data_IF_128950074037
#
_entry.id   IF_128950074037
#
_cell.length_a   1.000
_cell.length_b   1.000
_cell.length_c   1.000
_cell.angle_alpha   90.00
_cell.angle_beta   90.00
_cell.angle_gamma   90.00
#
_symmetry.space_group_name_H-M   'P 1'
#
loop_
_entity.id
_entity.type
_entity.pdbx_description
1 polymer ?
2 non-polymer ?
3 non-polymer ?
4 non-polymer ?
5 water ?
#
# COMPACT_ATOMS: atom_id res chain seq x y z
N UNK A 8 -11.23 11.93 -15.11
CA UNK A 8 -9.88 12.43 -15.45
C UNK A 8 -8.95 11.29 -15.86
N UNK A 9 -8.66 10.38 -14.93
CA UNK A 9 -7.87 9.19 -15.23
C UNK A 9 -8.72 7.93 -15.33
N UNK A 10 -10.05 8.06 -15.41
CA UNK A 10 -10.94 6.90 -15.52
C UNK A 10 -12.12 7.22 -16.43
N UNK A 11 -12.75 6.16 -16.97
CA UNK A 11 -14.04 6.26 -17.61
C UNK A 11 -15.00 5.26 -16.99
N UNK A 12 -16.29 5.59 -17.02
CA UNK A 12 -17.35 4.67 -16.62
C UNK A 12 -18.20 4.39 -17.86
N UNK A 13 -18.30 3.10 -18.24
CA UNK A 13 -19.02 2.73 -19.45
C UNK A 13 -20.32 2.06 -19.04
N UNK A 14 -21.45 2.69 -19.40
CA UNK A 14 -22.75 2.11 -19.11
C UNK A 14 -22.92 0.86 -19.96
N UNK A 15 -23.30 -0.25 -19.33
CA UNK A 15 -23.48 -1.51 -20.03
C UNK A 15 -24.95 -1.68 -20.44
N UNK A 16 -25.13 -2.37 -21.57
CA UNK A 16 -26.45 -2.78 -22.04
C UNK A 16 -26.90 -4.03 -21.29
N UNK A 17 -28.17 -4.07 -20.86
CA UNK A 17 -28.73 -5.22 -20.17
C UNK A 17 -28.77 -6.47 -21.05
N UNK A 18 -28.51 -6.33 -22.37
CA UNK A 18 -28.54 -7.48 -23.27
C UNK A 18 -27.15 -8.11 -23.40
N UNK A 19 -26.13 -7.52 -22.75
CA UNK A 19 -24.77 -8.01 -22.86
C UNK A 19 -24.51 -9.12 -21.83
N UNK A 20 -23.57 -10.01 -22.17
CA UNK A 20 -23.05 -11.02 -21.27
C UNK A 20 -22.49 -10.36 -20.01
N UNK A 21 -21.73 -9.29 -20.20
CA UNK A 21 -21.01 -8.64 -19.12
C UNK A 21 -21.99 -8.11 -18.07
N UNK A 22 -23.03 -7.42 -18.54
CA UNK A 22 -24.04 -6.89 -17.64
C UNK A 22 -24.66 -8.05 -16.85
N UNK A 23 -25.03 -9.12 -17.55
CA UNK A 23 -25.81 -10.19 -16.95
C UNK A 23 -24.96 -11.01 -15.97
N UNK A 24 -23.65 -11.05 -16.17
CA UNK A 24 -22.77 -11.72 -15.22
C UNK A 24 -22.74 -10.95 -13.90
N UNK A 25 -22.63 -9.62 -13.98
CA UNK A 25 -22.64 -8.80 -12.79
C UNK A 25 -24.00 -8.87 -12.10
N UNK A 26 -25.07 -8.78 -12.91
CA UNK A 26 -26.43 -8.80 -12.42
C UNK A 26 -26.67 -10.10 -11.66
N UNK A 27 -26.17 -11.20 -12.23
CA UNK A 27 -26.33 -12.51 -11.61
C UNK A 27 -25.80 -12.52 -10.18
N UNK A 28 -24.61 -11.97 -9.97
CA UNK A 28 -23.97 -11.99 -8.66
C UNK A 28 -24.78 -11.17 -7.64
N UNK A 29 -25.30 -10.01 -8.07
CA UNK A 29 -26.11 -9.15 -7.24
C UNK A 29 -27.41 -9.87 -6.85
N UNK A 30 -28.03 -10.49 -7.83
CA UNK A 30 -29.33 -11.15 -7.69
C UNK A 30 -29.23 -12.38 -6.79
N UNK A 31 -28.03 -12.94 -6.59
CA UNK A 31 -27.90 -14.09 -5.71
C UNK A 31 -28.47 -13.80 -4.32
N UNK A 32 -28.31 -12.55 -3.83
CA UNK A 32 -28.77 -12.24 -2.48
C UNK A 32 -29.72 -11.04 -2.40
N UNK A 33 -29.93 -10.28 -3.49
CA UNK A 33 -30.90 -9.19 -3.52
C UNK A 33 -31.86 -9.37 -4.70
N UNK A 34 -32.54 -10.53 -4.79
CA UNK A 34 -33.52 -10.76 -5.85
C UNK A 34 -34.75 -9.85 -5.77
N UNK A 35 -35.01 -9.29 -4.59
CA UNK A 35 -36.22 -8.51 -4.33
C UNK A 35 -35.97 -7.01 -4.55
N UNK A 36 -34.73 -6.62 -4.89
CA UNK A 36 -34.43 -5.26 -5.32
C UNK A 36 -34.30 -5.22 -6.83
N UNK A 37 -34.21 -4.01 -7.40
CA UNK A 37 -34.23 -3.82 -8.84
C UNK A 37 -33.00 -3.04 -9.29
N UNK A 38 -32.19 -3.67 -10.15
CA UNK A 38 -30.99 -3.05 -10.70
C UNK A 38 -31.42 -2.09 -11.80
N UNK A 39 -30.90 -0.86 -11.76
CA UNK A 39 -31.29 0.21 -12.68
C UNK A 39 -30.17 0.54 -13.64
N UNK A 40 -28.90 0.34 -13.22
CA UNK A 40 -27.76 0.68 -14.06
C UNK A 40 -26.53 -0.08 -13.59
N UNK A 41 -25.71 -0.53 -14.55
CA UNK A 41 -24.40 -1.11 -14.27
C UNK A 41 -23.39 -0.44 -15.20
N UNK A 42 -22.31 0.06 -14.60
CA UNK A 42 -21.23 0.71 -15.32
C UNK A 42 -19.92 -0.03 -15.10
N UNK A 43 -19.16 -0.24 -16.18
CA UNK A 43 -17.81 -0.78 -16.11
C UNK A 43 -16.84 0.36 -15.82
N UNK A 44 -15.98 0.17 -14.81
CA UNK A 44 -15.00 1.18 -14.46
C UNK A 44 -13.71 0.86 -15.19
N UNK A 45 -13.18 1.84 -15.92
CA UNK A 45 -11.91 1.68 -16.61
C UNK A 45 -10.94 2.70 -16.06
N UNK A 46 -10.00 2.24 -15.22
CA UNK A 46 -8.92 3.07 -14.73
C UNK A 46 -7.60 2.33 -15.00
N UNK A 47 -6.89 2.74 -16.05
CA UNK A 47 -5.70 2.02 -16.48
C UNK A 47 -4.66 1.98 -15.38
N UNK A 48 -4.50 3.09 -14.63
CA UNK A 48 -3.50 3.19 -13.59
C UNK A 48 -3.78 2.19 -12.47
N UNK A 49 -5.02 2.14 -12.00
CA UNK A 49 -5.40 1.20 -10.95
C UNK A 49 -5.29 -0.24 -11.45
N UNK A 50 -5.54 -0.44 -12.74
CA UNK A 50 -5.48 -1.77 -13.34
C UNK A 50 -4.04 -2.28 -13.42
N UNK A 51 -3.12 -1.41 -13.85
CA UNK A 51 -1.71 -1.75 -13.94
C UNK A 51 -1.17 -2.14 -12.56
N UNK A 52 -1.50 -1.36 -11.54
CA UNK A 52 -1.04 -1.61 -10.18
C UNK A 52 -1.57 -2.97 -9.71
N UNK A 53 -2.86 -3.19 -9.90
CA UNK A 53 -3.53 -4.42 -9.47
C UNK A 53 -2.89 -5.64 -10.13
N UNK A 54 -2.62 -5.56 -11.44
CA UNK A 54 -2.08 -6.71 -12.16
C UNK A 54 -0.65 -7.00 -11.72
N UNK A 55 0.12 -5.94 -11.45
CA UNK A 55 1.45 -6.08 -10.89
C UNK A 55 1.39 -6.76 -9.52
N UNK A 56 0.48 -6.28 -8.64
CA UNK A 56 0.33 -6.84 -7.32
C UNK A 56 -0.03 -8.33 -7.41
N UNK A 57 -0.94 -8.68 -8.33
CA UNK A 57 -1.35 -10.06 -8.52
C UNK A 57 -0.13 -10.93 -8.90
N UNK A 58 0.70 -10.41 -9.81
CA UNK A 58 1.90 -11.10 -10.25
C UNK A 58 2.88 -11.30 -9.09
N UNK A 59 3.02 -10.27 -8.23
CA UNK A 59 3.95 -10.36 -7.13
C UNK A 59 3.44 -11.38 -6.11
N UNK A 60 2.13 -11.38 -5.86
CA UNK A 60 1.53 -12.28 -4.90
C UNK A 60 1.66 -13.73 -5.40
N UNK A 61 1.54 -13.92 -6.70
CA UNK A 61 1.70 -15.26 -7.28
C UNK A 61 3.10 -15.78 -7.01
N UNK A 62 4.10 -14.94 -7.25
CA UNK A 62 5.48 -15.33 -7.00
C UNK A 62 5.69 -15.68 -5.54
N UNK A 63 5.08 -14.90 -4.65
CA UNK A 63 5.28 -15.08 -3.22
C UNK A 63 4.45 -16.24 -2.68
N UNK A 64 3.60 -16.82 -3.53
CA UNK A 64 2.75 -17.95 -3.18
C UNK A 64 3.32 -19.23 -3.80
N UNK A 65 4.64 -19.32 -3.88
CA UNK A 65 5.28 -20.48 -4.49
C UNK A 65 4.92 -20.63 -5.96
N UNK A 66 4.55 -19.51 -6.60
CA UNK A 66 4.24 -19.48 -8.03
C UNK A 66 2.83 -19.93 -8.36
N UNK A 67 1.96 -20.05 -7.35
CA UNK A 67 0.60 -20.55 -7.53
C UNK A 67 -0.39 -19.38 -7.59
N UNK A 68 -1.49 -19.60 -8.32
CA UNK A 68 -2.50 -18.58 -8.53
C UNK A 68 -2.98 -18.06 -7.18
N UNK A 69 -3.24 -16.77 -7.15
CA UNK A 69 -3.69 -16.03 -5.98
C UNK A 69 -5.20 -16.16 -5.85
N UNK A 70 -5.71 -16.34 -4.63
CA UNK A 70 -7.15 -16.30 -4.38
C UNK A 70 -7.66 -14.90 -4.73
N UNK A 71 -8.48 -14.83 -5.80
CA UNK A 71 -9.00 -13.60 -6.35
C UNK A 71 -10.52 -13.73 -6.43
N UNK A 72 -11.23 -12.74 -5.90
CA UNK A 72 -12.69 -12.82 -5.83
C UNK A 72 -13.32 -11.53 -6.34
N UNK A 73 -14.60 -11.65 -6.72
CA UNK A 73 -15.42 -10.51 -7.05
C UNK A 73 -16.36 -10.29 -5.87
N UNK A 74 -16.18 -9.15 -5.20
CA UNK A 74 -16.78 -8.88 -3.92
C UNK A 74 -17.44 -7.50 -3.94
N UNK A 75 -18.47 -7.30 -3.11
CA UNK A 75 -19.25 -6.09 -3.10
C UNK A 75 -18.75 -5.11 -2.04
N UNK A 76 -19.02 -3.83 -2.32
CA UNK A 76 -18.65 -2.75 -1.41
C UNK A 76 -19.71 -1.65 -1.49
N UNK A 77 -20.46 -1.50 -0.39
CA UNK A 77 -21.53 -0.52 -0.36
C UNK A 77 -20.94 0.88 -0.41
N UNK A 78 -21.63 1.79 -1.10
CA UNK A 78 -21.13 3.14 -1.25
C UNK A 78 -22.32 4.10 -1.27
N UNK A 79 -22.01 5.36 -1.58
CA UNK A 79 -23.01 6.35 -1.91
C UNK A 79 -22.63 6.97 -3.25
N UNK A 80 -23.63 7.44 -3.97
CA UNK A 80 -23.43 8.02 -5.29
C UNK A 80 -22.35 9.10 -5.27
N UNK A 81 -22.27 9.89 -4.19
CA UNK A 81 -21.36 11.02 -4.16
C UNK A 81 -19.89 10.59 -4.11
N UNK A 82 -19.58 9.40 -3.59
CA UNK A 82 -18.19 9.00 -3.44
C UNK A 82 -17.71 8.11 -4.59
N UNK A 83 -18.59 7.78 -5.54
CA UNK A 83 -18.26 6.87 -6.62
C UNK A 83 -17.04 7.34 -7.41
N UNK A 84 -17.06 8.59 -7.90
CA UNK A 84 -16.01 9.09 -8.78
C UNK A 84 -14.66 9.16 -8.07
N UNK A 85 -14.66 9.44 -6.76
CA UNK A 85 -13.46 9.44 -5.95
C UNK A 85 -12.81 8.05 -5.88
N UNK A 86 -13.64 7.02 -5.72
CA UNK A 86 -13.17 5.64 -5.70
C UNK A 86 -12.65 5.24 -7.07
N UNK A 87 -13.37 5.61 -8.15
CA UNK A 87 -12.96 5.27 -9.51
C UNK A 87 -11.57 5.84 -9.86
N UNK A 88 -11.25 6.97 -9.23
CA UNK A 88 -10.00 7.69 -9.47
C UNK A 88 -8.88 7.21 -8.55
N UNK A 89 -9.17 7.08 -7.24
CA UNK A 89 -8.17 6.90 -6.21
C UNK A 89 -8.20 5.52 -5.55
N UNK A 90 -9.24 4.72 -5.86
CA UNK A 90 -9.45 3.42 -5.24
C UNK A 90 -10.16 3.57 -3.89
N UNK A 91 -10.58 2.43 -3.33
CA UNK A 91 -11.19 2.36 -2.02
C UNK A 91 -10.23 2.81 -0.92
N UNK A 92 -10.80 3.35 0.17
CA UNK A 92 -10.02 3.81 1.30
C UNK A 92 -10.89 3.72 2.56
N UNK A 93 -10.45 2.95 3.55
CA UNK A 93 -11.29 2.66 4.70
C UNK A 93 -11.53 3.89 5.58
N UNK A 94 -10.68 4.90 5.47
CA UNK A 94 -10.74 6.01 6.42
C UNK A 94 -11.52 7.17 5.81
N UNK A 95 -12.15 6.95 4.65
CA UNK A 95 -13.17 7.86 4.15
C UNK A 95 -14.49 7.55 4.85
N UNK A 96 -14.90 6.28 4.81
CA UNK A 96 -16.27 5.86 5.07
C UNK A 96 -16.40 5.21 6.46
N UNK A 100 -19.44 -2.89 10.70
CA UNK A 100 -20.04 -2.86 12.05
C UNK A 100 -19.16 -3.57 13.07
N UNK A 101 -19.12 -4.90 12.97
CA UNK A 101 -18.17 -5.71 13.73
C UNK A 101 -16.83 -5.63 13.03
N UNK A 102 -15.76 -5.31 13.78
CA UNK A 102 -14.47 -5.03 13.18
C UNK A 102 -13.56 -6.27 13.22
N UNK A 103 -13.03 -6.58 12.04
CA UNK A 103 -12.03 -7.59 11.82
C UNK A 103 -10.75 -6.93 11.34
N UNK A 104 -10.60 -5.63 11.66
CA UNK A 104 -9.39 -4.89 11.37
C UNK A 104 -9.69 -3.55 10.71
N UNK A 105 -8.70 -2.67 10.72
CA UNK A 105 -8.82 -1.33 10.17
C UNK A 105 -8.33 -1.35 8.73
N UNK A 106 -9.19 -1.88 7.86
CA UNK A 106 -8.98 -1.88 6.43
C UNK A 106 -10.32 -1.75 5.70
N UNK A 107 -10.27 -1.85 4.37
CA UNK A 107 -11.45 -1.77 3.54
C UNK A 107 -12.18 -3.11 3.56
N UNK A 108 -13.51 -3.06 3.67
CA UNK A 108 -14.36 -4.24 3.83
C UNK A 108 -15.01 -4.57 2.48
N UNK A 109 -14.97 -5.87 2.11
CA UNK A 109 -15.58 -6.34 0.89
C UNK A 109 -16.37 -7.61 1.20
N UNK A 110 -17.59 -7.70 0.66
CA UNK A 110 -18.51 -8.77 1.02
C UNK A 110 -18.76 -9.75 -0.13
N UNK A 111 -18.92 -11.02 0.25
CA UNK A 111 -19.37 -12.04 -0.68
C UNK A 111 -20.75 -11.66 -1.22
N UNK A 112 -21.64 -11.23 -0.32
CA UNK A 112 -23.05 -11.04 -0.64
C UNK A 112 -23.36 -9.55 -0.81
N UNK A 113 -24.07 -9.21 -1.91
CA UNK A 113 -24.58 -7.87 -2.12
C UNK A 113 -25.49 -7.44 -0.97
N UNK A 114 -26.28 -8.36 -0.40
CA UNK A 114 -27.19 -8.03 0.68
C UNK A 114 -26.45 -7.50 1.90
N UNK A 115 -25.23 -8.00 2.16
CA UNK A 115 -24.41 -7.47 3.25
C UNK A 115 -24.03 -6.02 2.95
N UNK A 116 -23.50 -5.79 1.74
CA UNK A 116 -23.09 -4.45 1.32
C UNK A 116 -24.26 -3.47 1.34
N UNK A 117 -25.46 -3.96 1.02
CA UNK A 117 -26.64 -3.13 1.05
C UNK A 117 -26.84 -2.53 2.45
N UNK A 118 -26.55 -3.31 3.48
CA UNK A 118 -26.67 -2.82 4.84
C UNK A 118 -25.73 -1.64 5.09
N UNK A 119 -24.59 -1.56 4.41
CA UNK A 119 -23.64 -0.47 4.64
C UNK A 119 -23.64 0.53 3.48
N UNK A 120 -24.75 0.61 2.75
CA UNK A 120 -24.87 1.50 1.61
C UNK A 120 -25.76 2.69 1.98
N UNK A 121 -25.14 3.86 2.11
CA UNK A 121 -25.78 5.01 2.73
C UNK A 121 -26.61 5.78 1.69
N UNK A 122 -27.90 5.92 2.01
CA UNK A 122 -28.84 6.69 1.23
C UNK A 122 -30.03 7.09 2.10
N UNK A 123 -30.65 8.22 1.78
CA UNK A 123 -31.87 8.63 2.46
C UNK A 123 -33.08 8.32 1.59
N UNK A 124 -32.87 7.59 0.49
CA UNK A 124 -33.94 7.22 -0.42
C UNK A 124 -33.86 5.71 -0.69
N UNK A 125 -34.78 5.23 -1.55
CA UNK A 125 -34.83 3.83 -1.90
C UNK A 125 -33.74 3.45 -2.90
N UNK A 126 -33.04 4.45 -3.47
CA UNK A 126 -32.03 4.23 -4.49
C UNK A 126 -30.64 4.18 -3.83
N UNK A 127 -29.90 3.09 -4.11
CA UNK A 127 -28.59 2.86 -3.53
C UNK A 127 -27.58 2.57 -4.63
N UNK A 128 -26.31 2.62 -4.23
CA UNK A 128 -25.20 2.30 -5.10
C UNK A 128 -24.27 1.33 -4.37
N UNK A 129 -23.70 0.35 -5.10
CA UNK A 129 -22.58 -0.43 -4.56
C UNK A 129 -21.62 -0.74 -5.69
N UNK A 130 -20.36 -1.00 -5.31
CA UNK A 130 -19.36 -1.49 -6.25
C UNK A 130 -19.35 -3.02 -6.24
N UNK A 131 -19.04 -3.59 -7.40
CA UNK A 131 -18.41 -4.91 -7.46
C UNK A 131 -16.92 -4.66 -7.71
N UNK A 132 -16.07 -5.23 -6.87
CA UNK A 132 -14.64 -5.00 -6.97
C UNK A 132 -13.94 -6.33 -7.19
N UNK A 133 -12.81 -6.28 -7.90
CA UNK A 133 -11.94 -7.44 -8.01
C UNK A 133 -10.94 -7.34 -6.86
N UNK A 134 -10.82 -8.42 -6.07
CA UNK A 134 -10.07 -8.39 -4.83
C UNK A 134 -9.11 -9.58 -4.76
N UNK A 135 -7.82 -9.26 -4.54
CA UNK A 135 -6.80 -10.27 -4.29
C UNK A 135 -6.80 -10.58 -2.80
N UNK A 136 -7.66 -11.54 -2.38
CA UNK A 136 -7.77 -11.85 -0.98
C UNK A 136 -6.56 -12.67 -0.52
N UNK A 137 -5.95 -13.44 -1.43
CA UNK A 137 -4.78 -14.23 -1.10
C UNK A 137 -5.05 -15.16 0.07
N UNK A 138 -4.08 -15.31 0.97
CA UNK A 138 -4.26 -16.18 2.13
C UNK A 138 -4.84 -15.36 3.27
N UNK A 139 -6.04 -15.73 3.73
CA UNK A 139 -6.75 -14.98 4.76
C UNK A 139 -6.67 -15.69 6.10
N UNK A 140 -6.92 -14.90 7.15
CA UNK A 140 -6.86 -15.31 8.55
C UNK A 140 -7.97 -14.53 9.24
N UNK A 141 -8.52 -15.07 10.33
CA UNK A 141 -9.53 -14.35 11.06
C UNK A 141 -8.97 -13.02 11.60
N UNK A 142 -9.75 -11.97 11.44
CA UNK A 142 -9.38 -10.63 11.83
C UNK A 142 -9.68 -10.36 13.30
N UNK A 143 -9.32 -9.14 13.70
CA UNK A 143 -9.36 -8.70 15.07
C UNK A 143 -9.47 -7.17 15.02
N UNK A 144 -10.25 -6.60 15.94
CA UNK A 144 -10.55 -5.17 15.94
C UNK A 144 -9.27 -4.34 15.99
N UNK A 145 -8.19 -4.88 16.57
CA UNK A 145 -6.97 -4.12 16.81
C UNK A 145 -5.99 -4.23 15.64
N UNK A 146 -6.30 -5.05 14.63
CA UNK A 146 -5.38 -5.23 13.52
C UNK A 146 -5.33 -3.99 12.64
N UNK A 147 -4.12 -3.52 12.33
CA UNK A 147 -3.92 -2.43 11.39
C UNK A 147 -3.28 -2.98 10.12
N UNK A 148 -2.98 -4.29 10.13
CA UNK A 148 -2.46 -4.99 8.98
C UNK A 148 -2.73 -6.46 9.25
N UNK A 149 -2.64 -7.37 8.26
CA UNK A 149 -2.80 -8.80 8.56
C UNK A 149 -1.66 -9.22 9.46
N UNK A 150 -1.90 -10.16 10.40
CA UNK A 150 -0.83 -10.66 11.27
C UNK A 150 0.14 -11.58 10.54
N UNK A 151 1.28 -11.84 11.20
CA UNK A 151 2.26 -12.78 10.71
C UNK A 151 1.91 -14.17 11.25
N UNK A 152 2.28 -15.21 10.50
CA UNK A 152 2.22 -16.57 10.98
C UNK A 152 3.26 -16.75 12.09
N UNK A 153 3.02 -17.72 12.97
CA UNK A 153 3.98 -18.07 14.01
C UNK A 153 5.37 -18.35 13.43
N UNK A 154 6.42 -17.81 14.09
CA UNK A 154 7.80 -18.04 13.69
C UNK A 154 8.43 -16.77 13.08
N UNK A 155 9.73 -16.55 13.33
CA UNK A 155 10.35 -15.27 13.01
C UNK A 155 10.49 -15.07 11.50
N UNK A 156 10.13 -13.84 11.06
CA UNK A 156 10.14 -13.38 9.68
C UNK A 156 9.45 -14.38 8.75
N UNK A 157 8.38 -15.00 9.27
CA UNK A 157 7.58 -15.92 8.49
C UNK A 157 6.61 -15.08 7.64
N UNK A 158 5.82 -15.77 6.80
CA UNK A 158 4.83 -15.16 5.94
C UNK A 158 3.83 -14.37 6.77
N UNK A 159 3.32 -13.29 6.16
CA UNK A 159 2.15 -12.57 6.64
C UNK A 159 0.98 -13.00 5.75
N UNK A 160 -0.22 -12.92 6.29
CA UNK A 160 -1.43 -13.11 5.51
C UNK A 160 -1.66 -11.91 4.59
N UNK A 161 -2.62 -12.07 3.67
CA UNK A 161 -2.92 -11.07 2.65
C UNK A 161 -4.19 -10.29 2.96
N UNK A 162 -5.04 -10.85 3.82
CA UNK A 162 -6.31 -10.27 4.17
C UNK A 162 -6.81 -10.90 5.47
N UNK A 163 -7.80 -10.26 6.07
CA UNK A 163 -8.50 -10.80 7.22
C UNK A 163 -9.95 -11.07 6.86
N UNK A 164 -10.57 -12.02 7.57
CA UNK A 164 -11.95 -12.42 7.34
C UNK A 164 -12.68 -12.56 8.67
N UNK A 165 -14.02 -12.63 8.58
CA UNK A 165 -14.86 -12.92 9.74
C UNK A 165 -14.75 -14.39 10.14
N UNK A 166 -14.53 -15.26 9.14
CA UNK A 166 -14.51 -16.71 9.34
C UNK A 166 -13.63 -17.36 8.28
N UNK A 167 -12.63 -18.14 8.72
CA UNK A 167 -11.74 -18.81 7.79
C UNK A 167 -12.47 -19.94 7.05
N UNK A 168 -13.38 -20.64 7.75
CA UNK A 168 -14.05 -21.79 7.15
C UNK A 168 -15.20 -21.34 6.24
N UNK A 169 -15.77 -20.15 6.49
CA UNK A 169 -16.90 -19.70 5.69
C UNK A 169 -16.83 -18.18 5.56
N UNK A 170 -15.85 -17.64 4.82
CA UNK A 170 -15.61 -16.20 4.79
C UNK A 170 -16.70 -15.49 3.99
N UNK A 171 -17.31 -14.48 4.60
CA UNK A 171 -18.30 -13.68 3.92
C UNK A 171 -17.93 -12.20 3.89
N UNK A 172 -16.95 -11.81 4.73
CA UNK A 172 -16.43 -10.46 4.77
C UNK A 172 -14.90 -10.54 4.70
N UNK A 173 -14.30 -9.70 3.85
CA UNK A 173 -12.86 -9.66 3.66
C UNK A 173 -12.37 -8.25 3.94
N UNK A 174 -11.29 -8.15 4.71
CA UNK A 174 -10.67 -6.88 5.06
C UNK A 174 -9.33 -6.80 4.36
N UNK A 175 -9.16 -5.73 3.58
CA UNK A 175 -7.98 -5.49 2.77
C UNK A 175 -7.26 -4.25 3.29
N UNK A 176 -5.95 -4.36 3.47
CA UNK A 176 -5.21 -3.26 4.07
C UNK A 176 -4.28 -2.58 3.07
N UNK A 177 -4.27 -3.06 1.82
CA UNK A 177 -3.38 -2.57 0.80
C UNK A 177 -4.22 -2.29 -0.45
N UNK A 178 -4.31 -1.03 -0.87
CA UNK A 178 -5.14 -0.64 -2.00
C UNK A 178 -4.74 -1.40 -3.27
N UNK A 179 -3.47 -1.78 -3.38
CA UNK A 179 -2.96 -2.44 -4.57
C UNK A 179 -3.63 -3.79 -4.81
N UNK A 180 -4.32 -4.31 -3.79
CA UNK A 180 -5.01 -5.59 -3.86
C UNK A 180 -6.45 -5.47 -4.34
N UNK A 181 -6.90 -4.27 -4.76
CA UNK A 181 -8.28 -4.08 -5.17
C UNK A 181 -8.34 -3.30 -6.47
N UNK A 182 -9.33 -3.66 -7.31
CA UNK A 182 -9.63 -2.90 -8.50
C UNK A 182 -11.14 -2.65 -8.51
N UNK A 183 -11.60 -1.37 -8.53
CA UNK A 183 -13.03 -1.10 -8.52
C UNK A 183 -13.56 -1.33 -9.94
N UNK A 184 -14.41 -2.34 -10.08
CA UNK A 184 -14.65 -2.93 -11.38
C UNK A 184 -15.98 -2.44 -11.97
N UNK A 185 -17.05 -2.46 -11.16
CA UNK A 185 -18.39 -2.10 -11.62
C UNK A 185 -19.11 -1.26 -10.58
N UNK A 186 -19.90 -0.30 -11.07
CA UNK A 186 -20.79 0.49 -10.26
C UNK A 186 -22.21 0.01 -10.53
N UNK A 187 -22.94 -0.37 -9.48
CA UNK A 187 -24.30 -0.87 -9.59
C UNK A 187 -25.24 0.09 -8.86
N UNK A 188 -26.23 0.60 -9.59
CA UNK A 188 -27.29 1.40 -9.01
C UNK A 188 -28.57 0.56 -9.00
N UNK A 189 -29.27 0.56 -7.85
CA UNK A 189 -30.46 -0.25 -7.67
C UNK A 189 -31.45 0.47 -6.74
N UNK A 190 -32.70 0.00 -6.73
CA UNK A 190 -33.74 0.51 -5.86
C UNK A 190 -34.36 -0.60 -5.00
N UNK A 191 -34.76 -0.23 -3.78
CA UNK A 191 -35.45 -1.13 -2.87
C UNK A 191 -36.96 -1.05 -3.05
N UNK A 192 -37.42 -0.20 -3.96
CA UNK A 192 -38.84 -0.08 -4.25
C UNK A 192 -39.41 -1.39 -4.81
N UNK B 8 0.78 1.81 21.17
CA UNK B 8 1.08 2.34 19.83
C UNK B 8 1.61 1.30 18.83
N UNK B 9 2.29 0.27 19.33
CA UNK B 9 2.79 -0.82 18.50
C UNK B 9 4.25 -0.62 18.08
N UNK B 10 4.86 0.47 18.53
CA UNK B 10 6.27 0.74 18.24
C UNK B 10 6.90 1.50 19.39
N UNK B 11 8.25 1.49 19.44
CA UNK B 11 8.99 2.35 20.34
C UNK B 11 10.04 3.11 19.55
N UNK B 12 10.37 4.32 20.02
CA UNK B 12 11.52 5.07 19.56
C UNK B 12 12.55 5.10 20.69
N UNK B 13 13.73 4.52 20.46
CA UNK B 13 14.75 4.43 21.49
C UNK B 13 15.83 5.46 21.20
N UNK B 14 15.98 6.42 22.10
CA UNK B 14 17.00 7.45 21.98
C UNK B 14 18.38 6.82 22.14
N UNK B 15 19.26 7.06 21.18
CA UNK B 15 20.60 6.49 21.17
C UNK B 15 21.58 7.46 21.85
N UNK B 16 22.55 6.87 22.56
CA UNK B 16 23.68 7.63 23.08
C UNK B 16 24.63 7.99 21.95
N UNK B 17 25.13 9.23 21.96
CA UNK B 17 26.07 9.70 20.96
C UNK B 17 27.40 8.94 21.02
N UNK B 18 27.65 8.16 22.07
CA UNK B 18 28.88 7.38 22.17
C UNK B 18 28.73 5.97 21.61
N UNK B 19 27.54 5.58 21.16
CA UNK B 19 27.34 4.22 20.68
C UNK B 19 27.81 4.10 19.23
N UNK B 20 28.24 2.89 18.87
CA UNK B 20 28.53 2.54 17.49
C UNK B 20 27.33 2.88 16.62
N UNK B 21 26.14 2.48 17.10
CA UNK B 21 24.94 2.56 16.30
C UNK B 21 24.63 4.00 15.91
N UNK B 22 24.65 4.91 16.90
CA UNK B 22 24.46 6.33 16.68
C UNK B 22 25.48 6.85 15.69
N UNK B 23 26.76 6.49 15.89
CA UNK B 23 27.83 7.07 15.09
C UNK B 23 27.76 6.64 13.62
N UNK B 24 27.27 5.42 13.36
CA UNK B 24 27.15 4.97 11.98
C UNK B 24 26.05 5.76 11.27
N UNK B 25 24.93 6.02 11.97
CA UNK B 25 23.87 6.84 11.41
C UNK B 25 24.39 8.26 11.21
N UNK B 26 25.04 8.80 12.24
CA UNK B 26 25.55 10.16 12.19
C UNK B 26 26.52 10.32 11.00
N UNK B 27 27.37 9.31 10.81
CA UNK B 27 28.34 9.31 9.72
C UNK B 27 27.64 9.52 8.37
N UNK B 28 26.55 8.78 8.13
CA UNK B 28 25.84 8.87 6.87
C UNK B 28 25.21 10.24 6.71
N UNK B 29 24.63 10.77 7.80
CA UNK B 29 24.03 12.11 7.74
C UNK B 29 25.13 13.15 7.43
N UNK B 30 26.26 13.03 8.13
CA UNK B 30 27.34 14.01 8.09
C UNK B 30 28.03 14.02 6.73
N UNK B 31 27.88 12.97 5.93
CA UNK B 31 28.44 12.91 4.58
C UNK B 31 28.01 14.10 3.73
N UNK B 32 26.76 14.56 3.84
CA UNK B 32 26.28 15.66 3.00
C UNK B 32 25.73 16.83 3.80
N UNK B 33 25.55 16.69 5.12
CA UNK B 33 25.07 17.82 5.93
C UNK B 33 26.02 18.07 7.08
N UNK B 34 27.34 18.23 6.82
CA UNK B 34 28.28 18.39 7.91
C UNK B 34 28.15 19.74 8.62
N UNK B 35 27.42 20.67 8.00
CA UNK B 35 27.31 22.04 8.52
C UNK B 35 26.05 22.19 9.38
N UNK B 36 25.28 21.11 9.54
CA UNK B 36 24.14 21.13 10.45
C UNK B 36 24.53 20.35 11.70
N UNK B 37 23.65 20.36 12.71
CA UNK B 37 23.97 19.84 14.04
C UNK B 37 22.91 18.82 14.46
N UNK B 38 23.30 17.54 14.57
CA UNK B 38 22.38 16.49 14.98
C UNK B 38 22.13 16.65 16.48
N UNK B 39 20.84 16.65 16.86
CA UNK B 39 20.41 16.85 18.23
C UNK B 39 19.99 15.51 18.85
N UNK B 40 19.46 14.60 18.01
CA UNK B 40 18.94 13.34 18.50
C UNK B 40 18.84 12.30 17.39
N UNK B 41 19.12 11.05 17.74
CA UNK B 41 18.90 9.92 16.86
C UNK B 41 18.15 8.85 17.65
N UNK B 42 16.97 8.47 17.15
CA UNK B 42 16.18 7.42 17.75
C UNK B 42 16.13 6.21 16.82
N UNK B 43 16.31 5.03 17.41
CA UNK B 43 16.07 3.75 16.76
C UNK B 43 14.58 3.44 16.85
N UNK B 44 13.96 3.19 15.70
CA UNK B 44 12.56 2.80 15.64
C UNK B 44 12.45 1.29 15.77
N UNK B 45 11.63 0.85 16.73
CA UNK B 45 11.36 -0.56 16.97
C UNK B 45 9.88 -0.84 16.70
N UNK B 46 9.60 -1.32 15.49
CA UNK B 46 8.28 -1.81 15.11
C UNK B 46 8.47 -3.23 14.61
N UNK B 47 8.17 -4.18 15.48
CA UNK B 47 8.50 -5.57 15.22
C UNK B 47 7.76 -6.05 13.97
N UNK B 48 6.49 -5.66 13.83
CA UNK B 48 5.69 -6.12 12.71
C UNK B 48 6.29 -5.64 11.39
N UNK B 49 6.65 -4.34 11.32
CA UNK B 49 7.23 -3.79 10.09
C UNK B 49 8.57 -4.45 9.79
N UNK B 50 9.33 -4.79 10.86
CA UNK B 50 10.62 -5.44 10.71
C UNK B 50 10.46 -6.84 10.12
N UNK B 51 9.51 -7.61 10.68
CA UNK B 51 9.32 -8.98 10.27
C UNK B 51 8.82 -9.05 8.83
N UNK B 52 7.91 -8.16 8.42
CA UNK B 52 7.41 -8.23 7.05
C UNK B 52 8.51 -7.81 6.08
N UNK B 53 9.34 -6.84 6.47
CA UNK B 53 10.50 -6.45 5.69
C UNK B 53 11.49 -7.60 5.51
N UNK B 54 11.79 -8.34 6.58
CA UNK B 54 12.70 -9.47 6.48
C UNK B 54 12.11 -10.57 5.61
N UNK B 55 10.80 -10.80 5.73
CA UNK B 55 10.14 -11.75 4.85
C UNK B 55 10.30 -11.31 3.38
N UNK B 56 10.05 -10.02 3.13
CA UNK B 56 10.15 -9.46 1.80
C UNK B 56 11.55 -9.68 1.22
N UNK B 57 12.59 -9.42 2.03
CA UNK B 57 13.97 -9.62 1.60
C UNK B 57 14.20 -11.06 1.14
N UNK B 58 13.67 -12.01 1.91
CA UNK B 58 13.81 -13.41 1.57
C UNK B 58 13.13 -13.76 0.25
N UNK B 59 11.93 -13.21 0.04
CA UNK B 59 11.17 -13.44 -1.17
C UNK B 59 11.90 -12.86 -2.37
N UNK B 60 12.52 -11.69 -2.21
CA UNK B 60 13.13 -11.00 -3.32
C UNK B 60 14.36 -11.77 -3.81
N UNK B 61 15.08 -12.36 -2.86
CA UNK B 61 16.23 -13.17 -3.23
C UNK B 61 15.79 -14.33 -4.11
N UNK B 62 14.77 -15.04 -3.66
CA UNK B 62 14.20 -16.15 -4.42
C UNK B 62 13.78 -15.67 -5.81
N UNK B 63 13.00 -14.58 -5.87
CA UNK B 63 12.47 -14.06 -7.12
C UNK B 63 13.60 -13.74 -8.11
N UNK B 64 14.73 -13.25 -7.60
CA UNK B 64 15.80 -12.75 -8.44
C UNK B 64 16.87 -13.82 -8.64
N UNK B 65 16.42 -15.05 -8.89
CA UNK B 65 17.33 -16.14 -9.26
C UNK B 65 18.27 -16.52 -8.12
N UNK B 66 17.84 -16.29 -6.87
CA UNK B 66 18.60 -16.68 -5.70
C UNK B 66 19.73 -15.70 -5.33
N UNK B 67 19.77 -14.50 -5.94
CA UNK B 67 20.91 -13.61 -5.74
C UNK B 67 20.65 -12.67 -4.55
N UNK B 68 21.73 -12.27 -3.87
CA UNK B 68 21.64 -11.33 -2.76
C UNK B 68 20.88 -10.07 -3.18
N UNK B 69 20.08 -9.53 -2.25
CA UNK B 69 19.26 -8.37 -2.53
C UNK B 69 20.03 -7.08 -2.23
N UNK B 70 20.00 -6.15 -3.18
CA UNK B 70 20.55 -4.82 -2.98
C UNK B 70 19.70 -4.09 -1.94
N UNK B 71 20.32 -3.81 -0.79
CA UNK B 71 19.72 -3.22 0.39
C UNK B 71 20.52 -1.99 0.78
N UNK B 72 19.86 -0.84 0.91
CA UNK B 72 20.56 0.41 1.17
C UNK B 72 19.92 1.16 2.33
N UNK B 73 20.72 2.04 2.96
CA UNK B 73 20.22 2.96 3.97
C UNK B 73 20.09 4.32 3.32
N UNK B 74 18.84 4.76 3.21
CA UNK B 74 18.48 5.94 2.44
C UNK B 74 17.62 6.88 3.28
N UNK B 75 17.68 8.17 2.93
CA UNK B 75 17.00 9.18 3.73
C UNK B 75 15.61 9.53 3.16
N UNK B 76 14.76 10.03 4.05
CA UNK B 76 13.43 10.50 3.68
C UNK B 76 13.07 11.66 4.61
N UNK B 77 12.96 12.86 4.02
CA UNK B 77 12.64 14.07 4.76
C UNK B 77 11.22 14.01 5.27
N UNK B 78 11.00 14.63 6.43
CA UNK B 78 9.71 14.56 7.08
C UNK B 78 9.51 15.86 7.87
N UNK B 79 8.33 15.98 8.48
CA UNK B 79 8.02 17.01 9.46
C UNK B 79 7.74 16.29 10.76
N UNK B 80 8.02 16.95 11.89
CA UNK B 80 7.88 16.34 13.20
C UNK B 80 6.50 15.71 13.36
N UNK B 81 5.53 16.30 12.66
CA UNK B 81 4.10 16.00 12.79
C UNK B 81 3.76 14.64 12.19
N UNK B 82 4.54 14.12 11.24
CA UNK B 82 4.16 12.89 10.55
C UNK B 82 5.03 11.71 11.01
N UNK B 83 6.02 11.95 11.87
CA UNK B 83 7.02 10.95 12.25
C UNK B 83 6.35 9.71 12.85
N UNK B 84 5.50 9.89 13.86
CA UNK B 84 4.94 8.77 14.59
C UNK B 84 4.03 7.93 13.68
N UNK B 85 3.28 8.58 12.78
CA UNK B 85 2.50 7.87 11.79
C UNK B 85 3.35 6.92 10.94
N UNK B 86 4.53 7.38 10.50
CA UNK B 86 5.41 6.54 9.70
C UNK B 86 5.95 5.39 10.55
N UNK B 87 6.29 5.66 11.82
CA UNK B 87 6.79 4.64 12.71
C UNK B 87 5.79 3.51 12.89
N UNK B 88 4.48 3.81 12.76
CA UNK B 88 3.45 2.82 13.00
C UNK B 88 3.03 2.12 11.70
N UNK B 89 2.89 2.89 10.61
CA UNK B 89 2.17 2.48 9.40
C UNK B 89 3.09 2.46 8.18
N UNK B 90 4.34 2.94 8.33
CA UNK B 90 5.35 2.96 7.27
C UNK B 90 5.12 4.18 6.37
N UNK B 91 6.04 4.40 5.42
CA UNK B 91 5.96 5.53 4.48
C UNK B 91 4.77 5.34 3.54
N UNK B 92 4.18 6.45 3.08
CA UNK B 92 3.03 6.39 2.20
C UNK B 92 3.06 7.60 1.29
N UNK B 93 3.23 7.36 -0.02
CA UNK B 93 3.41 8.43 -0.99
C UNK B 93 2.17 9.32 -1.07
N UNK B 94 0.99 8.76 -0.77
CA UNK B 94 -0.26 9.52 -0.81
C UNK B 94 -0.24 10.60 0.27
N UNK B 95 0.28 10.27 1.45
CA UNK B 95 0.41 11.22 2.55
C UNK B 95 1.49 12.24 2.20
N UNK B 96 2.63 11.72 1.70
CA UNK B 96 3.75 12.55 1.26
C UNK B 96 3.39 13.24 -0.06
N UNK B 101 10.44 16.65 -9.29
CA UNK B 101 10.69 15.82 -10.50
C UNK B 101 10.31 14.37 -10.19
N UNK B 102 9.42 13.79 -11.00
CA UNK B 102 8.88 12.49 -10.68
C UNK B 102 9.51 11.38 -11.52
N UNK B 103 9.84 10.30 -10.80
CA UNK B 103 10.31 9.06 -11.38
C UNK B 103 9.29 7.96 -11.12
N UNK B 104 8.05 8.37 -10.80
CA UNK B 104 6.98 7.40 -10.56
C UNK B 104 6.20 7.71 -9.29
N UNK B 105 5.02 7.08 -9.19
CA UNK B 105 4.08 7.29 -8.10
C UNK B 105 4.33 6.22 -7.02
N UNK B 106 5.39 6.46 -6.25
CA UNK B 106 5.73 5.66 -5.10
C UNK B 106 6.42 6.52 -4.03
N UNK B 107 6.99 5.86 -3.02
CA UNK B 107 7.71 6.54 -1.97
C UNK B 107 9.16 6.77 -2.39
N UNK B 108 9.67 7.97 -2.10
CA UNK B 108 11.00 8.36 -2.50
C UNK B 108 11.99 8.29 -1.33
N UNK B 109 13.21 7.85 -1.67
CA UNK B 109 14.31 7.72 -0.73
C UNK B 109 15.57 8.24 -1.41
N UNK B 110 16.39 8.97 -0.65
CA UNK B 110 17.58 9.61 -1.19
C UNK B 110 18.85 9.00 -0.62
N UNK B 111 19.86 8.87 -1.48
CA UNK B 111 21.21 8.54 -1.03
C UNK B 111 21.72 9.59 -0.03
N UNK B 112 21.45 10.88 -0.31
CA UNK B 112 22.06 11.99 0.40
C UNK B 112 21.07 12.69 1.34
N UNK B 113 21.48 12.88 2.59
CA UNK B 113 20.68 13.60 3.57
C UNK B 113 20.37 15.02 3.06
N UNK B 114 21.32 15.63 2.34
CA UNK B 114 21.15 16.98 1.83
C UNK B 114 19.97 17.08 0.88
N UNK B 115 19.71 16.01 0.11
CA UNK B 115 18.56 15.97 -0.77
C UNK B 115 17.28 15.98 0.07
N UNK B 116 17.21 15.07 1.03
CA UNK B 116 16.07 14.95 1.91
C UNK B 116 15.79 16.25 2.68
N UNK B 117 16.86 16.98 3.05
CA UNK B 117 16.70 18.23 3.77
C UNK B 117 15.94 19.24 2.93
N UNK B 118 16.21 19.24 1.63
CA UNK B 118 15.53 20.13 0.72
C UNK B 118 14.03 19.89 0.81
N UNK B 119 13.62 18.69 1.24
CA UNK B 119 12.23 18.32 1.44
C UNK B 119 11.91 17.99 2.92
N UNK B 120 12.56 18.66 3.88
CA UNK B 120 12.27 18.47 5.30
C UNK B 120 11.65 19.74 5.90
N UNK B 121 10.32 19.88 5.79
CA UNK B 121 9.65 21.14 6.09
C UNK B 121 9.57 21.41 7.59
N UNK B 122 9.91 22.65 7.97
CA UNK B 122 9.81 23.09 9.35
C UNK B 122 9.61 24.60 9.38
N UNK B 123 8.91 25.08 10.42
CA UNK B 123 8.76 26.51 10.67
C UNK B 123 10.01 27.02 11.37
N UNK B 124 10.66 26.15 12.17
CA UNK B 124 11.81 26.52 12.97
C UNK B 124 13.09 26.01 12.31
N UNK B 125 14.21 26.22 13.01
CA UNK B 125 15.51 25.74 12.58
C UNK B 125 15.73 24.27 12.98
N UNK B 126 14.71 23.63 13.57
CA UNK B 126 14.77 22.22 13.92
C UNK B 126 14.04 21.39 12.87
N UNK B 127 14.75 20.42 12.30
CA UNK B 127 14.20 19.57 11.26
C UNK B 127 14.34 18.11 11.67
N UNK B 128 13.56 17.26 10.99
CA UNK B 128 13.55 15.82 11.18
C UNK B 128 13.62 15.11 9.83
N UNK B 129 14.32 13.99 9.77
CA UNK B 129 14.31 13.12 8.60
C UNK B 129 14.53 11.70 9.11
N UNK B 130 14.06 10.72 8.31
CA UNK B 130 14.35 9.32 8.58
C UNK B 130 15.62 8.87 7.85
N UNK B 131 16.30 7.88 8.46
CA UNK B 131 17.15 6.96 7.73
C UNK B 131 16.42 5.62 7.68
N UNK B 132 16.04 5.21 6.48
CA UNK B 132 15.28 3.99 6.26
C UNK B 132 16.20 2.92 5.69
N UNK B 133 15.84 1.67 5.96
CA UNK B 133 16.42 0.52 5.30
C UNK B 133 15.53 0.19 4.13
N UNK B 134 16.11 0.05 2.93
CA UNK B 134 15.31 -0.07 1.73
C UNK B 134 15.83 -1.21 0.87
N UNK B 135 14.93 -2.14 0.56
CA UNK B 135 15.22 -3.21 -0.37
C UNK B 135 15.01 -2.69 -1.79
N UNK B 136 16.04 -2.05 -2.35
CA UNK B 136 15.95 -1.45 -3.67
C UNK B 136 15.94 -2.53 -4.75
N UNK B 137 16.49 -3.70 -4.45
CA UNK B 137 16.60 -4.79 -5.41
C UNK B 137 17.18 -4.32 -6.74
N UNK B 138 16.65 -4.90 -7.84
CA UNK B 138 17.06 -4.54 -9.17
C UNK B 138 16.26 -3.32 -9.61
N UNK B 139 16.95 -2.26 -10.03
CA UNK B 139 16.30 -1.01 -10.39
C UNK B 139 16.50 -0.69 -11.86
N UNK B 140 15.71 0.30 -12.30
CA UNK B 140 15.64 0.78 -13.68
C UNK B 140 15.21 2.24 -13.61
N UNK B 141 15.53 3.06 -14.61
CA UNK B 141 15.15 4.46 -14.56
C UNK B 141 13.61 4.59 -14.49
N UNK B 142 13.15 5.52 -13.67
CA UNK B 142 11.73 5.76 -13.51
C UNK B 142 11.22 6.75 -14.56
N UNK B 143 9.97 7.14 -14.39
CA UNK B 143 9.22 7.94 -15.34
C UNK B 143 7.98 8.40 -14.60
N UNK B 144 7.56 9.64 -14.85
CA UNK B 144 6.46 10.28 -14.12
C UNK B 144 5.15 9.49 -14.26
N UNK B 145 5.03 8.73 -15.34
CA UNK B 145 3.81 7.99 -15.64
C UNK B 145 3.78 6.60 -14.97
N UNK B 146 4.89 6.15 -14.35
CA UNK B 146 4.89 4.81 -13.79
C UNK B 146 4.08 4.78 -12.50
N UNK B 147 3.20 3.77 -12.38
CA UNK B 147 2.45 3.54 -11.16
C UNK B 147 2.90 2.23 -10.51
N UNK B 148 3.77 1.49 -11.21
CA UNK B 148 4.39 0.28 -10.69
C UNK B 148 5.73 0.12 -11.42
N UNK B 149 6.64 -0.74 -10.94
CA UNK B 149 7.95 -0.87 -11.59
C UNK B 149 7.79 -1.47 -12.98
N UNK B 150 8.58 -1.03 -13.97
CA UNK B 150 8.61 -1.68 -15.28
C UNK B 150 8.91 -3.18 -15.25
N UNK B 151 8.41 -3.86 -16.29
CA UNK B 151 8.76 -5.24 -16.56
C UNK B 151 10.25 -5.33 -16.84
N UNK B 152 10.84 -6.44 -16.40
CA UNK B 152 12.25 -6.70 -16.61
C UNK B 152 12.43 -7.36 -17.98
N UNK B 153 13.39 -6.84 -18.75
CA UNK B 153 13.61 -7.30 -20.10
C UNK B 153 14.31 -8.66 -20.04
N UNK B 154 13.94 -9.59 -20.92
CA UNK B 154 14.58 -10.89 -21.00
C UNK B 154 13.95 -11.94 -20.07
N UNK B 155 13.01 -11.52 -19.22
CA UNK B 155 12.28 -12.42 -18.32
C UNK B 155 10.84 -12.53 -18.80
N UNK B 156 10.22 -13.70 -18.60
CA UNK B 156 8.78 -13.82 -18.66
C UNK B 156 8.21 -13.42 -17.29
N UNK B 157 7.29 -12.44 -17.31
CA UNK B 157 6.44 -12.11 -16.19
C UNK B 157 7.27 -11.69 -14.97
N UNK B 158 8.40 -11.00 -15.18
CA UNK B 158 9.15 -10.42 -14.06
C UNK B 158 9.15 -8.90 -14.10
N UNK B 159 9.24 -8.27 -12.91
CA UNK B 159 9.30 -6.82 -12.80
C UNK B 159 10.56 -6.38 -12.03
N UNK B 160 10.99 -5.14 -12.29
CA UNK B 160 12.00 -4.52 -11.44
C UNK B 160 11.45 -4.26 -10.04
N UNK B 161 12.38 -4.06 -9.09
CA UNK B 161 12.04 -3.92 -7.69
C UNK B 161 11.87 -2.45 -7.31
N UNK B 162 12.49 -1.55 -8.07
CA UNK B 162 12.45 -0.13 -7.77
C UNK B 162 12.84 0.68 -9.01
N UNK B 163 12.54 2.00 -8.96
CA UNK B 163 12.92 2.94 -9.99
C UNK B 163 13.91 3.95 -9.42
N UNK B 164 14.75 4.50 -10.32
CA UNK B 164 15.78 5.45 -9.93
C UNK B 164 15.80 6.62 -10.91
N UNK B 165 16.49 7.69 -10.48
CA UNK B 165 16.72 8.84 -11.32
C UNK B 165 17.73 8.50 -12.43
N UNK B 166 18.74 7.68 -12.11
CA UNK B 166 19.79 7.33 -13.06
C UNK B 166 20.39 5.98 -12.67
N UNK B 167 20.59 5.06 -13.63
CA UNK B 167 21.22 3.80 -13.27
C UNK B 167 22.74 3.97 -13.16
N UNK B 168 23.31 5.00 -13.79
CA UNK B 168 24.75 5.21 -13.68
C UNK B 168 25.13 5.85 -12.34
N UNK B 169 24.22 6.62 -11.74
CA UNK B 169 24.52 7.32 -10.51
C UNK B 169 23.24 7.43 -9.70
N UNK B 170 22.69 6.31 -9.19
CA UNK B 170 21.39 6.35 -8.52
C UNK B 170 21.48 7.09 -7.19
N UNK B 171 20.74 8.20 -7.09
CA UNK B 171 20.71 8.96 -5.86
C UNK B 171 19.29 9.11 -5.32
N UNK B 172 18.28 8.78 -6.14
CA UNK B 172 16.89 8.85 -5.75
C UNK B 172 16.23 7.53 -6.13
N UNK B 173 15.52 6.92 -5.16
CA UNK B 173 14.93 5.61 -5.34
C UNK B 173 13.43 5.71 -5.09
N UNK B 174 12.64 5.05 -5.94
CA UNK B 174 11.20 5.04 -5.83
C UNK B 174 10.74 3.62 -5.56
N UNK B 175 9.97 3.46 -4.47
CA UNK B 175 9.49 2.17 -3.99
C UNK B 175 7.97 2.15 -4.08
N UNK B 176 7.43 1.04 -4.61
CA UNK B 176 6.00 0.95 -4.87
C UNK B 176 5.30 0.00 -3.89
N UNK B 177 6.09 -0.76 -3.11
CA UNK B 177 5.61 -1.76 -2.17
C UNK B 177 6.22 -1.44 -0.81
N UNK B 178 5.37 -1.15 0.18
CA UNK B 178 5.82 -0.65 1.47
C UNK B 178 6.62 -1.72 2.23
N UNK B 179 6.39 -3.00 1.92
CA UNK B 179 7.15 -4.06 2.58
C UNK B 179 8.64 -4.01 2.20
N UNK B 180 9.01 -3.20 1.19
CA UNK B 180 10.41 -3.07 0.82
C UNK B 180 11.13 -2.04 1.68
N UNK B 181 10.45 -1.45 2.69
CA UNK B 181 11.04 -0.38 3.48
C UNK B 181 10.82 -0.63 4.96
N UNK B 182 11.84 -0.31 5.77
CA UNK B 182 11.73 -0.24 7.21
C UNK B 182 12.20 1.14 7.70
N UNK B 183 11.34 1.88 8.42
CA UNK B 183 11.70 3.20 8.95
C UNK B 183 12.59 3.06 10.17
N UNK B 184 13.90 3.13 9.98
CA UNK B 184 14.84 2.57 10.93
C UNK B 184 15.26 3.59 11.99
N UNK B 185 15.61 4.82 11.55
CA UNK B 185 16.07 5.86 12.45
C UNK B 185 15.34 7.19 12.21
N UNK B 186 15.06 7.90 13.31
CA UNK B 186 14.60 9.26 13.24
C UNK B 186 15.76 10.14 13.67
N UNK B 187 16.10 11.10 12.81
CA UNK B 187 17.19 12.04 13.06
C UNK B 187 16.60 13.43 13.22
N UNK B 188 16.86 14.05 14.37
CA UNK B 188 16.52 15.45 14.59
C UNK B 188 17.77 16.31 14.51
N UNK B 189 17.70 17.43 13.79
CA UNK B 189 18.88 18.26 13.63
C UNK B 189 18.48 19.73 13.53
N UNK B 190 19.46 20.61 13.80
CA UNK B 190 19.27 22.04 13.67
C UNK B 190 20.20 22.58 12.59
N UNK B 191 19.77 23.67 11.95
CA UNK B 191 20.55 24.34 10.93
C UNK B 191 21.36 25.49 11.55
N UNK B 192 21.28 25.63 12.88
CA UNK B 192 21.99 26.69 13.58
C UNK B 192 22.71 26.11 14.80
#
# INVERSE_FOLDING_TARGET
DSSALPDPGFQKITLSSSSEEYQKVWNLFNRTLPFYFVQKIERVQNLALWEVYQWQKGQMQKQNGGKAVDERQLFHGTSAIVVDGICQHNFDWRVCGVHGTSYGKGSYFARDAAYSHHFSKSDTQTHTMFLARVLVGEFVRGNASFVRPPAKEGWSNAFYDSCVNSVSDPSIFVIFEKHQVYPEYVIQYTTSSKPS
DSSALPDPGFQKITLSSSSEEYQKVWNLFNRTLPFYFVQKIERVQNLALWEVYQWQKGQMQKQNGGKAVDERQLFHGTSAIVVDGICQHNFDWRVCGVHGTSYGKGSYFARDAAYSHHFSKSDTQTHTMFLARVLVGEFVRGNASFVRPPAKEGWSNAFYDSCVNSVSDPSIFVIFEKHQVYPEYVIQYTTSSKPS
#
